data_IF_592528701441
#
_entry.id   IF_592528701441
#
_cell.length_a   1.000
_cell.length_b   1.000
_cell.length_c   1.000
_cell.angle_alpha   90.00
_cell.angle_beta   90.00
_cell.angle_gamma   90.00
#
_symmetry.space_group_name_H-M   'P 1'
#
loop_
_entity.id
_entity.type
_entity.pdbx_description
1 polymer ?
#
# COMPACT_ATOMS: atom_id res chain seq x y z
N UNK A 1 0.09 5.33 10.82
CA UNK A 1 0.87 3.87 10.40
C UNK A 1 -0.19 3.78 9.19
N UNK A 2 0.54 3.93 7.70
CA UNK A 2 -0.35 3.82 6.32
C UNK A 2 0.22 2.57 5.39
N UNK A 3 -0.39 2.15 4.45
CA UNK A 3 0.23 0.92 3.69
C UNK A 3 1.07 0.92 2.78
N UNK A 4 1.43 2.59 2.80
CA UNK A 4 2.52 2.49 2.49
C UNK A 4 4.07 2.88 2.99
N UNK A 5 3.80 3.05 4.21
CA UNK A 5 5.10 3.64 5.25
C UNK A 5 5.10 1.42 5.73
N UNK A 6 3.97 0.51 5.79
CA UNK A 6 4.55 -0.48 5.43
C UNK A 6 5.02 -1.34 4.84
N UNK A 7 4.81 -0.95 3.64
CA UNK A 7 5.78 -1.31 2.25
C UNK A 7 6.78 -1.07 2.19
N UNK A 8 7.22 0.32 2.55
CA UNK A 8 8.41 1.28 2.25
C UNK A 8 9.51 -0.34 3.38
N UNK A 9 8.96 -0.51 4.67
CA UNK A 9 9.53 -0.84 5.94
C UNK A 9 9.62 -1.97 5.34
N UNK A 10 8.79 -3.33 4.75
CA UNK A 10 8.79 -4.94 4.53
C UNK A 10 9.00 -5.20 3.45
N UNK A 11 9.43 -4.38 2.15
CA UNK A 11 9.61 -4.21 1.04
C UNK A 11 8.49 -5.12 -0.06
N UNK A 12 7.60 -6.12 0.53
CA UNK A 12 6.59 -6.65 0.42
C UNK A 12 5.92 -7.58 1.08
N UNK A 13 4.40 -7.19 1.45
CA UNK A 13 3.60 -8.16 2.55
C UNK A 13 2.62 -8.67 1.85
N UNK A 14 1.69 -9.72 1.96
CA UNK A 14 0.14 -9.82 1.63
C UNK A 14 -0.92 -9.13 2.55
N UNK A 15 -1.96 -9.35 2.04
CA UNK A 15 -2.85 -8.59 2.55
C UNK A 15 -3.38 -9.31 4.37
N UNK A 16 -3.38 -10.34 4.70
CA UNK A 16 -3.29 -10.96 5.90
C UNK A 16 -2.19 -9.85 6.96
N UNK A 17 -1.02 -9.69 6.33
CA UNK A 17 -0.24 -9.16 7.39
C UNK A 17 -0.35 -7.50 7.39
N UNK A 18 -0.86 -7.40 6.01
CA UNK A 18 -1.37 -5.47 6.44
C UNK A 18 -2.30 -5.18 7.02
N UNK A 19 -3.23 -6.10 7.10
CA UNK A 19 -4.34 -6.20 8.09
C UNK A 19 -4.13 -6.38 9.40
N UNK A 20 -3.38 -7.22 9.85
CA UNK A 20 -2.84 -7.48 11.03
C UNK A 20 -2.07 -6.10 11.97
N UNK A 21 -1.36 -5.37 10.80
CA UNK A 21 -0.50 -4.26 11.23
C UNK A 21 -1.32 -3.01 11.27
N UNK A 22 -2.23 -3.29 10.38
CA UNK A 22 -3.05 -1.46 10.28
C UNK A 22 -4.42 -1.82 11.22
N UNK A 23 -4.85 -3.08 11.70
CA UNK A 23 -6.08 -3.15 11.99
C UNK A 23 -7.28 -2.42 11.68
N UNK A 24 -7.66 -2.85 10.54
CA UNK A 24 -8.70 -2.19 9.64
C UNK A 24 -9.12 -3.26 9.10
N UNK A 25 -10.56 -3.13 8.71
CA UNK A 25 -11.45 -4.16 8.12
C UNK A 25 -10.68 -4.72 6.43
N UNK A 26 -10.83 -5.92 6.18
CA UNK A 26 -10.19 -6.29 5.26
C UNK A 26 -11.18 -5.71 4.01
N UNK A 27 -12.46 -5.12 3.72
CA UNK A 27 -13.13 -5.15 3.11
C UNK A 27 -12.06 -3.35 2.51
N UNK A 28 -12.20 -2.84 3.64
CA UNK A 28 -11.64 -1.01 3.46
C UNK A 28 -10.56 -1.32 2.76
N UNK A 29 -9.57 -2.42 3.56
CA UNK A 29 -7.87 -2.29 3.32
C UNK A 29 -7.90 -3.02 1.78
N UNK A 30 -8.98 -3.86 0.84
CA UNK A 30 -8.85 -4.34 -0.06
C UNK A 30 -9.53 -3.18 -0.84
N UNK A 31 -10.21 -2.34 -0.52
CA UNK A 31 -10.44 -1.20 -1.38
C UNK A 31 -9.18 -0.46 -1.53
N UNK A 32 -8.77 0.01 -0.76
CA UNK A 32 -7.37 1.06 -0.41
C UNK A 32 -6.27 0.18 -1.69
N UNK A 33 -5.81 -0.43 -1.10
CA UNK A 33 -5.33 -1.76 -2.44
C UNK A 33 -5.36 -1.66 -3.42
N UNK A 34 -6.47 -2.04 -4.05
CA UNK A 34 -7.11 -1.67 -5.37
C UNK A 34 -6.96 -0.49 -5.72
N UNK A 35 -7.53 0.88 -5.48
CA UNK A 35 -7.06 1.94 -5.95
C UNK A 35 -5.68 2.07 -6.04
N UNK A 36 -4.75 1.94 -4.98
CA UNK A 36 -3.18 1.87 -5.29
C UNK A 36 -2.68 1.12 -6.46
N UNK A 37 -3.17 -0.15 -6.41
CA UNK A 37 -2.67 -0.81 -8.02
C UNK A 37 -3.07 -0.15 -8.93
N UNK A 38 -4.51 0.30 -9.04
CA UNK A 38 -5.09 0.97 -10.21
C UNK A 38 -4.34 2.72 -10.58
N UNK A 39 -3.62 2.98 -9.89
CA UNK A 39 -3.16 4.35 -9.51
C UNK A 39 -1.72 4.05 -9.96
N UNK A 40 -1.17 3.01 -10.06
CA UNK A 40 -0.09 1.84 -10.37
C UNK A 40 1.53 2.42 -9.40
N UNK A 41 0.52 2.33 -8.10
CA UNK A 41 1.79 3.00 -6.85
C UNK A 41 1.84 1.95 -6.34
N UNK A 42 1.26 1.24 -6.12
CA UNK A 42 1.35 -0.39 -5.96
C UNK A 42 1.35 -1.78 -7.24
N UNK A 43 2.43 -2.51 -7.07
CA UNK A 43 2.55 -3.57 -7.66
C UNK A 43 1.73 -4.88 -6.88
N UNK A 44 1.12 -5.43 -7.57
CA UNK A 44 0.59 -6.97 -7.02
C UNK A 44 1.00 -8.29 -7.37
N UNK A 45 1.58 -9.46 -7.11
CA UNK A 45 1.53 -10.56 -7.64
C UNK A 45 1.30 -11.57 -6.80
N UNK A 46 0.82 -13.04 -7.34
CA UNK A 46 0.24 -13.98 -6.86
C UNK A 46 1.23 -14.45 -6.51
N UNK A 47 1.34 -15.07 -5.20
CA UNK A 47 1.93 -15.97 -4.53
C UNK A 47 1.68 -17.23 -4.07
N UNK A 48 1.64 -18.50 -4.73
CA UNK A 48 0.76 -19.22 -4.21
C UNK A 48 -0.89 -18.73 -4.37
N UNK A 49 -1.44 -19.35 -3.03
CA UNK A 49 -2.61 -18.75 -2.86
C UNK A 49 -2.87 -17.19 -2.79
N UNK A 50 -1.69 -16.57 -1.97
CA UNK A 50 -1.90 -15.25 -1.29
C UNK A 50 -1.65 -13.81 -2.58
N UNK A 51 -2.03 -12.74 -2.39
CA UNK A 51 -1.91 -11.58 -3.14
C UNK A 51 -1.26 -10.97 -2.10
N UNK A 52 0.16 -10.61 -2.56
CA UNK A 52 1.41 -10.28 -2.29
C UNK A 52 1.74 -8.27 -2.87
N UNK A 53 1.33 -7.25 -2.26
CA UNK A 53 1.75 -6.24 -2.40
C UNK A 53 3.22 -5.70 -2.39
N UNK A 54 3.58 -4.86 -3.09
CA UNK A 54 5.52 -3.69 -2.91
C UNK A 54 4.74 -2.82 -3.48
N UNK A 55 5.62 -1.85 -3.05
CA UNK A 55 6.15 0.07 -3.26
C UNK A 55 6.27 -0.33 -5.11
N UNK A 56 5.85 -0.23 -6.15
CA UNK A 56 6.31 -0.23 -7.28
C UNK A 56 7.70 1.08 -7.92
N UNK A 57 7.41 2.25 -7.34
CA UNK A 57 8.43 2.89 -7.36
C UNK A 57 8.76 3.34 -6.05
N UNK A 58 10.01 3.63 -4.99
CA UNK A 58 9.65 4.22 -4.41
C UNK A 58 10.16 5.39 -4.07
N UNK A 59 10.42 6.10 -5.53
CA UNK A 59 10.36 7.38 -6.16
C UNK A 59 9.32 8.15 -6.20
N UNK A 60 8.22 6.82 -6.67
CA UNK A 60 6.77 8.38 -6.76
C UNK A 60 6.28 8.52 -5.43
N UNK A 61 6.39 7.58 -4.84
CA UNK A 61 5.77 7.10 -3.08
C UNK A 61 5.93 8.54 -2.25
N UNK A 62 7.35 8.99 -2.45
CA UNK A 62 7.81 10.40 -1.44
C UNK A 62 7.21 11.41 -2.05
N UNK A 63 6.92 11.42 -3.44
CA UNK A 63 6.11 12.47 -4.15
C UNK A 63 5.09 12.97 -3.34
N UNK A 64 4.33 11.53 -3.33
CA UNK A 64 2.92 11.33 -3.54
C UNK A 64 2.63 12.20 -1.71
N UNK A 65 3.66 11.76 -0.94
CA UNK A 65 3.53 12.18 0.81
C UNK A 65 3.95 13.61 0.35
N UNK A 66 4.57 14.14 0.03
CA UNK A 66 4.85 15.19 -0.73
C UNK A 66 3.79 16.66 -0.76
N UNK A 67 3.19 15.79 -1.96
CA UNK A 67 1.84 16.67 -2.34
C UNK A 67 0.72 15.90 -1.27
N UNK A 68 0.46 15.23 -0.41
CA UNK A 68 -0.52 15.01 0.40
C UNK A 68 -0.20 15.86 1.56
N UNK A 69 0.88 16.06 1.75
CA UNK A 69 1.35 17.60 2.80
C UNK A 69 0.49 18.59 2.25
N UNK A 70 0.97 19.11 1.00
CA UNK A 70 0.59 20.18 0.16
C UNK A 70 -0.98 20.53 0.38
N UNK A 71 -2.09 19.62 0.91
CA UNK A 71 -3.44 19.92 1.02
C UNK A 71 -3.33 20.22 2.78
N UNK A 72 -2.58 21.84 2.79
CA UNK A 72 -2.79 22.47 4.19
C UNK A 72 -3.59 23.97 3.32
N UNK A 73 -4.81 23.37 2.90
CA UNK A 73 -5.81 25.00 3.52
C UNK A 73 -7.16 25.10 3.31
#
# INVERSE_FOLDING_TARGET
>A
MSIIELLEKNSRMNVGEIQEHLKIEQAALSHHLIAMKNKKILKCQRVGKNMVYELKEKRIVKILECVAQCECD
#
